data_IF_550940962796
#
_entry.id   IF_550940962796
#
_cell.length_a   1.000
_cell.length_b   1.000
_cell.length_c   1.000
_cell.angle_alpha   90.00
_cell.angle_beta   90.00
_cell.angle_gamma   90.00
#
_symmetry.space_group_name_H-M   'P 1'
#
loop_
_entity.id
_entity.type
_entity.pdbx_description
1 polymer ?
#
# COMPACT_ATOMS: atom_id res chain seq x y z
N UNK A 1 -5.08 2.60 -7.55
CA UNK A 1 -4.95 1.23 -6.91
C UNK A 1 -5.82 0.81 -6.14
N UNK A 2 -5.82 -0.70 -6.57
CA UNK A 2 -6.76 -1.43 -5.91
C UNK A 2 -5.94 -2.52 -4.97
N UNK A 3 -6.92 -3.51 -4.20
CA UNK A 3 -6.09 -4.45 -3.24
C UNK A 3 -6.12 -5.69 -4.10
N UNK A 4 -7.77 -5.44 -4.54
CA UNK A 4 -7.42 -7.55 -5.10
C UNK A 4 -8.23 -7.69 -6.64
N UNK A 5 -8.38 -8.33 -7.44
CA UNK A 5 -8.16 -8.33 -8.94
C UNK A 5 -9.94 -8.14 -9.10
N UNK A 6 -10.59 -8.72 -8.19
CA UNK A 6 -12.00 -8.14 -8.16
C UNK A 6 -12.50 -6.61 -8.20
N UNK A 7 -11.45 -5.86 -7.35
CA UNK A 7 -12.07 -4.76 -7.77
C UNK A 7 -11.18 -4.00 -8.72
N UNK A 8 -10.55 -4.34 -9.64
CA UNK A 8 -10.10 -4.09 -10.56
C UNK A 8 -11.20 -4.51 -11.63
N UNK A 9 -11.89 -5.41 -11.45
CA UNK A 9 -12.92 -6.21 -12.57
C UNK A 9 -14.61 -4.63 -12.80
N UNK A 10 -14.54 -4.59 -11.12
CA UNK A 10 -15.46 -3.79 -11.06
C UNK A 10 -15.41 -2.62 -11.18
N UNK A 11 -14.32 -1.94 -11.32
CA UNK A 11 -13.52 -0.40 -12.30
C UNK A 11 -14.00 -0.97 -13.34
N UNK A 12 -13.58 -1.63 -14.31
CA UNK A 12 -13.29 -2.06 -15.31
C UNK A 12 -14.84 -2.14 -15.96
N UNK A 13 -15.56 -3.01 -15.49
CA UNK A 13 -17.15 -3.06 -15.73
C UNK A 13 -17.94 -1.42 -15.45
N UNK A 14 -17.37 -0.85 -14.86
CA UNK A 14 -18.21 1.08 -14.09
C UNK A 14 -17.25 1.55 -15.19
N UNK A 15 -16.60 1.10 -16.47
CA UNK A 15 -16.12 2.30 -17.39
C UNK A 15 -14.99 2.73 -17.38
N UNK A 16 -14.32 2.54 -15.82
CA UNK A 16 -12.93 3.16 -15.72
C UNK A 16 -12.07 2.71 -16.42
N UNK A 17 -11.27 3.62 -17.55
CA UNK A 17 -10.04 3.04 -18.58
C UNK A 17 -8.46 3.38 -17.97
N UNK A 18 -8.38 4.41 -16.79
CA UNK A 18 -7.32 4.76 -16.46
C UNK A 18 -6.28 3.49 -15.95
N UNK A 19 -4.81 3.62 -16.05
CA UNK A 19 -4.05 2.59 -15.42
C UNK A 19 -4.27 2.13 -14.16
N UNK A 20 -4.23 0.94 -13.64
CA UNK A 20 -4.84 0.51 -12.41
C UNK A 20 -3.88 -0.70 -12.14
N UNK A 21 -2.99 0.25 -10.57
CA UNK A 21 -2.11 -1.16 -9.99
C UNK A 21 -2.58 -1.02 -8.92
N UNK A 22 -2.75 -2.79 -9.07
CA UNK A 22 -2.88 -3.76 -7.99
C UNK A 22 -1.63 -4.05 -6.97
N UNK A 23 -2.06 -3.43 -5.70
CA UNK A 23 -0.93 -3.29 -4.72
C UNK A 23 -0.58 -4.63 -3.86
N UNK A 24 -1.59 -5.23 -4.14
CA UNK A 24 -1.72 -6.81 -3.33
C UNK A 24 -0.76 -7.96 -3.99
N UNK A 25 -0.74 -9.33 -3.50
CA UNK A 25 -0.34 -10.29 -4.33
C UNK A 25 -2.12 -10.77 -5.00
N UNK A 26 -1.48 -11.30 -6.32
CA UNK A 26 -2.31 -12.24 -7.06
C UNK A 26 -1.68 -13.48 -7.33
N UNK A 27 -2.62 -14.75 -7.42
CA UNK A 27 -1.96 -15.59 -7.95
C UNK A 27 -1.50 -15.47 -9.10
N UNK A 28 -0.23 -16.39 -10.08
CA UNK A 28 0.31 -16.24 -11.31
C UNK A 28 -0.75 -17.26 -12.20
N UNK A 29 -1.50 -17.93 -11.57
CA UNK A 29 -3.10 -18.58 -12.58
C UNK A 29 -3.94 -17.83 -13.07
N UNK A 30 -4.02 -16.07 -12.58
CA UNK A 30 -4.69 -15.13 -12.60
C UNK A 30 -4.36 -14.28 -13.83
N UNK A 31 -2.82 -14.69 -14.24
CA UNK A 31 -2.27 -13.88 -15.33
C UNK A 31 -3.15 -13.73 -16.48
N UNK A 32 -3.96 -14.73 -17.08
CA UNK A 32 -4.98 -13.94 -18.55
C UNK A 32 -6.06 -13.00 -17.85
N UNK A 33 -6.32 -12.92 -16.89
CA UNK A 33 -7.16 -11.98 -16.12
C UNK A 33 -6.73 -10.74 -16.01
N UNK A 34 -5.53 -10.65 -15.57
CA UNK A 34 -4.88 -9.36 -15.81
C UNK A 34 -4.44 -9.12 -16.53
N UNK A 35 -4.06 -9.76 -17.93
CA UNK A 35 -3.67 -9.06 -19.36
C UNK A 35 -5.25 -8.79 -19.54
N UNK A 36 -5.99 -9.05 -19.52
CA UNK A 36 -7.69 -9.17 -20.10
C UNK A 36 -8.28 -7.76 -19.56
N UNK A 37 -7.50 -7.30 -18.02
CA UNK A 37 -8.14 -6.22 -17.39
C UNK A 37 -7.16 -4.99 -17.47
N UNK A 38 -6.14 -5.05 -18.64
CA UNK A 38 -4.63 -3.59 -19.07
C UNK A 38 -4.47 -3.91 -17.44
N UNK A 39 -4.03 -4.53 -16.18
CA UNK A 39 -3.89 -4.35 -14.77
C UNK A 39 -2.40 -4.30 -14.96
N UNK A 40 -1.71 -3.00 -14.17
CA UNK A 40 -0.46 -3.24 -13.42
C UNK A 40 0.15 -4.02 -12.29
N UNK A 41 0.79 -5.12 -12.41
CA UNK A 41 0.30 -5.93 -10.70
C UNK A 41 1.96 -5.60 -10.36
N UNK A 42 1.99 -5.20 -9.00
CA UNK A 42 2.80 -5.51 -8.15
C UNK A 42 3.65 -6.73 -8.28
N UNK A 43 5.09 -7.21 -8.17
CA UNK A 43 5.94 -7.98 -8.59
C UNK A 43 6.73 -8.00 -7.09
N UNK A 44 6.64 -9.16 -6.08
CA UNK A 44 7.36 -9.16 -4.45
C UNK A 44 8.82 -10.21 -4.56
N UNK A 45 8.82 -11.00 -5.60
CA UNK A 45 9.92 -11.84 -5.46
C UNK A 45 10.41 -12.26 -7.20
N UNK A 46 11.36 -12.98 -7.16
CA UNK A 46 11.68 -13.27 -8.58
C UNK A 46 11.27 -14.74 -9.12
N UNK A 47 10.38 -15.75 -8.42
CA UNK A 47 9.53 -16.39 -8.30
C UNK A 47 8.37 -16.24 -9.23
N UNK A 48 7.70 -15.82 -8.30
CA UNK A 48 5.97 -15.18 -8.80
C UNK A 48 6.26 -14.66 -10.26
N UNK A 49 7.27 -13.35 -9.99
CA UNK A 49 8.16 -12.92 -11.60
C UNK A 49 8.12 -13.27 -12.77
N UNK A 50 8.96 -14.58 -12.68
CA UNK A 50 9.03 -15.50 -13.34
C UNK A 50 8.29 -16.43 -13.85
N UNK A 51 6.86 -16.86 -13.14
CA UNK A 51 6.00 -17.59 -13.41
C UNK A 51 4.94 -16.50 -14.35
N UNK A 52 4.39 -15.08 -14.06
CA UNK A 52 4.16 -14.11 -14.45
C UNK A 52 4.56 -14.09 -16.10
N UNK A 53 6.19 -14.05 -16.20
CA UNK A 53 6.24 -13.88 -17.33
C UNK A 53 6.01 -14.80 -18.06
N UNK A 54 6.28 -16.22 -17.99
CA UNK A 54 6.48 -17.15 -18.50
C UNK A 54 4.62 -17.89 -18.78
N UNK A 55 3.63 -17.78 -18.17
CA UNK A 55 2.15 -17.01 -18.64
C UNK A 55 2.27 -16.24 -19.55
N UNK A 56 2.52 -15.23 -19.28
CA UNK A 56 1.99 -13.82 -19.72
C UNK A 56 2.88 -14.57 -21.82
N UNK A 57 3.54 -14.61 -21.43
CA UNK A 57 4.41 -15.31 -22.97
C UNK A 57 3.89 -16.28 -23.39
N UNK A 58 2.95 -17.69 -22.84
CA UNK A 58 2.04 -18.18 -23.32
C UNK A 58 0.65 -17.92 -23.98
N UNK A 59 0.03 -16.83 -23.29
CA UNK A 59 -0.68 -16.55 -23.85
C UNK A 59 -0.46 -15.20 -24.91
N UNK A 60 0.55 -14.84 -25.18
CA UNK A 60 1.23 -14.53 -26.14
C UNK A 60 1.25 -12.39 -26.24
N UNK A 61 1.44 -12.51 -24.82
CA UNK A 61 1.37 -10.93 -24.25
C UNK A 61 2.21 -10.61 -23.55
N UNK A 62 2.42 -9.69 -22.67
CA UNK A 62 3.65 -9.16 -21.49
C UNK A 62 2.96 -7.88 -20.78
N UNK A 63 2.87 -8.75 -18.96
CA UNK A 63 2.90 -8.04 -17.97
C UNK A 63 3.28 -6.75 -17.75
N UNK A 64 2.39 -5.64 -17.64
CA UNK A 64 2.96 -4.71 -17.10
C UNK A 64 3.15 -4.81 -15.11
N UNK A 65 4.23 -4.41 -14.86
CA UNK A 65 4.46 -4.89 -13.39
C UNK A 65 5.26 -3.09 -13.01
N UNK A 66 4.92 -3.29 -11.72
CA UNK A 66 5.66 -2.57 -10.51
C UNK A 66 6.27 -3.45 -9.41
N UNK A 67 8.07 -3.52 -9.49
CA UNK A 67 8.53 -3.84 -8.48
C UNK A 67 8.32 -3.32 -7.04
N UNK A 68 8.11 -4.30 -6.03
CA UNK A 68 7.63 -3.72 -4.59
C UNK A 68 8.75 -4.40 -3.72
N UNK A 69 9.10 -3.16 -3.06
CA UNK A 69 10.26 -3.43 -2.00
C UNK A 69 9.76 -3.11 -0.52
N UNK A 70 9.95 -4.01 -0.06
CA UNK A 70 10.32 -4.32 1.38
C UNK A 70 10.97 -3.49 2.12
N UNK A 71 11.29 -2.24 2.53
CA UNK A 71 12.01 -1.51 2.98
C UNK A 71 12.11 -1.64 4.71
N UNK A 72 11.37 -2.18 5.25
CA UNK A 72 10.98 -2.43 7.08
C UNK A 72 9.66 -2.62 6.90
N UNK A 73 8.88 -2.57 6.54
CA UNK A 73 7.31 -3.18 6.45
C UNK A 73 6.97 -4.25 7.01
N UNK A 74 8.22 -5.30 6.76
CA UNK A 74 7.55 -6.87 6.94
C UNK A 74 6.53 -7.57 6.44
N UNK A 75 6.12 -6.74 5.19
CA UNK A 75 4.83 -7.64 4.30
C UNK A 75 5.22 -8.31 3.12
N UNK A 76 5.11 -7.71 2.18
CA UNK A 76 5.45 -7.64 1.23
C UNK A 76 6.52 -7.03 0.40
N UNK A 77 7.44 -7.93 -0.81
CA UNK A 77 8.58 -6.87 -1.39
C UNK A 77 9.60 -7.81 -0.74
N UNK A 78 10.76 -7.19 -2.09
CA UNK A 78 12.21 -7.72 -1.97
C UNK A 78 12.64 -7.00 -1.04
N UNK A 79 13.28 -7.99 0.14
CA UNK A 79 13.88 -7.29 1.21
C UNK A 79 15.34 -6.67 1.20
N UNK A 80 15.36 -5.30 1.84
CA UNK A 80 16.07 -3.97 1.62
C UNK A 80 16.95 -3.82 2.80
N UNK A 81 16.73 -4.99 3.76
CA UNK A 81 17.58 -4.85 5.25
C UNK A 81 19.05 -4.67 4.46
N UNK A 82 20.08 -4.43 5.16
CA UNK A 82 21.53 -4.94 4.98
C UNK A 82 22.16 -6.32 4.78
N UNK A 83 21.52 -7.20 5.48
CA UNK A 83 21.39 -8.67 5.00
C UNK A 83 20.74 -9.48 4.54
N UNK A 84 20.23 -8.48 3.38
CA UNK A 84 19.35 -9.02 2.21
C UNK A 84 19.55 -8.15 1.17
N UNK A 85 19.89 -7.12 1.06
CA UNK A 85 20.01 -6.26 0.09
C UNK A 85 20.70 -6.75 -1.34
N UNK A 86 22.14 -7.51 -1.63
CA UNK A 86 22.39 -7.95 -2.30
C UNK A 86 21.90 -9.26 -3.27
N UNK A 87 21.09 -9.98 -2.06
CA UNK A 87 20.27 -10.95 -2.72
C UNK A 87 18.85 -10.15 -3.77
N UNK A 88 18.33 -9.44 -2.99
CA UNK A 88 17.22 -8.95 -3.66
C UNK A 88 17.71 -8.20 -4.54
N UNK A 89 19.10 -7.58 -4.41
CA UNK A 89 19.18 -6.95 -5.67
C UNK A 89 19.37 -7.48 -7.06
N UNK A 90 20.38 -8.87 -7.05
CA UNK A 90 20.78 -9.64 -7.74
C UNK A 90 19.16 -10.36 -8.67
N UNK A 91 18.08 -10.73 -7.34
CA UNK A 91 16.78 -11.15 -8.19
C UNK A 91 15.82 -9.69 -8.48
N UNK A 92 16.21 -8.63 -8.51
CA UNK A 92 15.62 -7.54 -9.15
C UNK A 92 16.32 -7.44 -10.56
N UNK A 93 17.61 -7.23 -11.07
CA UNK A 93 18.45 -7.35 -11.97
C UNK A 93 17.91 -8.98 -12.52
N UNK A 94 17.24 -10.28 -12.11
CA UNK A 94 17.04 -11.18 -13.02
C UNK A 94 15.68 -10.74 -13.57
N UNK A 95 14.78 -10.02 -12.72
CA UNK A 95 13.35 -9.62 -13.31
C UNK A 95 13.66 -8.50 -14.63
N UNK A 96 14.56 -7.80 -14.66
CA UNK A 96 14.66 -6.76 -15.51
C UNK A 96 14.68 -7.50 -16.86
N UNK A 97 15.44 -8.77 -16.94
CA UNK A 97 15.32 -9.56 -18.15
C UNK A 97 14.45 -10.35 -18.42
N UNK A 98 13.52 -10.72 -17.43
CA UNK A 98 12.15 -12.00 -18.14
C UNK A 98 11.31 -11.09 -18.91
N UNK A 99 11.44 -11.79 -20.36
CA UNK A 99 11.11 -11.32 -21.52
C UNK A 99 9.11 -11.08 -21.52
N UNK A 100 8.11 -11.74 -20.89
CA UNK A 100 6.58 -11.86 -20.39
C UNK A 100 6.30 -10.22 -19.52
N UNK A 101 7.71 -9.61 -19.16
CA UNK A 101 7.36 -8.51 -18.11
C UNK A 101 7.71 -7.35 -18.89
N UNK A 102 7.27 -6.21 -18.53
CA UNK A 102 6.91 -4.88 -19.25
C UNK A 102 7.25 -4.63 -17.54
N UNK A 103 8.61 -3.76 -17.15
CA UNK A 103 8.57 -3.40 -15.74
C UNK A 103 8.38 -2.55 -15.87
N UNK A 104 7.75 -1.39 -15.05
CA UNK A 104 7.16 0.43 -15.10
C UNK A 104 8.03 1.32 -14.30
N UNK A 105 7.56 0.52 -12.86
CA UNK A 105 7.64 1.33 -11.97
C UNK A 105 8.44 0.16 -10.95
N UNK A 106 8.44 1.38 -9.67
CA UNK A 106 9.35 0.59 -8.24
C UNK A 106 8.60 1.39 -7.04
N UNK A 107 8.48 0.74 -5.96
CA UNK A 107 7.69 1.33 -5.23
C UNK A 107 8.50 0.41 -3.67
N UNK A 108 8.22 1.40 -2.46
CA UNK A 108 8.09 0.70 -0.94
C UNK A 108 6.41 1.31 -0.51
N UNK A 109 6.60 0.85 0.46
CA UNK A 109 5.60 1.53 1.45
C UNK A 109 5.78 1.53 3.39
N UNK A 110 5.97 3.00 3.68
CA UNK A 110 6.11 3.41 4.90
C UNK A 110 5.14 3.03 5.90
N UNK A 111 5.47 2.36 7.05
CA UNK A 111 5.10 1.62 8.18
C UNK A 111 4.90 2.68 9.22
N UNK A 112 5.72 3.72 9.55
CA UNK A 112 5.39 4.59 10.40
C UNK A 112 5.52 5.99 10.30
N UNK A 113 5.02 6.10 8.76
CA UNK A 113 5.19 7.92 7.98
C UNK A 113 4.23 8.99 8.67
N UNK A 114 3.20 8.65 9.64
CA UNK A 114 1.99 9.01 10.54
C UNK A 114 2.71 9.53 11.67
N UNK A 115 3.69 9.28 12.47
CA UNK A 115 3.97 9.17 13.44
C UNK A 115 5.17 10.23 13.43
N UNK A 116 5.33 10.91 15.03
CA UNK A 116 6.07 12.12 15.04
C UNK A 116 7.37 11.73 16.13
N UNK A 117 7.23 10.66 16.64
CA UNK A 117 8.17 10.36 17.63
C UNK A 117 9.72 9.94 16.89
N UNK A 118 11.04 10.60 17.69
CA UNK A 118 11.82 10.38 17.13
C UNK A 118 12.06 9.39 16.25
N UNK A 119 11.95 8.19 17.37
CA UNK A 119 11.86 6.73 16.60
C UNK A 119 11.66 6.26 14.94
N UNK A 120 10.21 6.85 14.87
CA UNK A 120 9.35 6.71 13.60
C UNK A 120 9.93 7.26 12.84
N UNK A 121 10.35 8.81 12.92
CA UNK A 121 11.26 9.49 12.00
C UNK A 121 12.48 9.04 11.75
N UNK A 122 13.25 8.39 12.47
CA UNK A 122 14.20 7.90 12.44
C UNK A 122 14.21 6.48 11.26
N UNK A 123 13.07 5.19 11.41
CA UNK A 123 12.72 4.62 10.77
C UNK A 123 12.13 4.67 8.82
N UNK A 124 11.44 5.89 9.15
CA UNK A 124 10.81 5.96 8.10
C UNK A 124 11.80 6.34 7.32
N UNK A 125 12.64 7.69 7.71
CA UNK A 125 14.03 7.86 7.05
C UNK A 125 15.14 6.94 6.44
N UNK A 126 15.15 6.02 7.05
CA UNK A 126 16.05 4.81 6.94
C UNK A 126 15.27 3.72 6.13
N UNK A 127 13.32 3.65 5.81
CA UNK A 127 12.88 3.04 4.67
C UNK A 127 12.91 3.91 3.65
N UNK A 128 13.17 5.12 3.94
CA UNK A 128 13.27 5.99 2.24
C UNK A 128 15.03 5.69 1.89
N UNK A 129 16.29 5.79 2.47
CA UNK A 129 17.35 5.52 2.46
C UNK A 129 17.15 4.07 1.97
N UNK A 130 17.24 3.15 2.00
CA UNK A 130 17.02 1.93 1.53
C UNK A 130 16.09 1.56 0.17
N UNK A 131 15.14 2.39 -0.49
CA UNK A 131 14.44 2.71 -1.11
C UNK A 131 15.39 3.07 -2.29
N UNK A 132 15.95 4.75 -2.05
CA UNK A 132 16.94 5.07 -2.61
C UNK A 132 17.91 4.57 -3.77
N UNK A 133 18.35 3.75 -2.54
CA UNK A 133 19.88 2.75 -2.70
C UNK A 133 19.53 1.88 -3.36
N UNK A 134 18.35 1.05 -3.28
CA UNK A 134 18.00 0.02 -4.54
C UNK A 134 18.00 0.39 -5.85
N UNK A 135 17.04 1.60 -5.66
CA UNK A 135 16.79 2.46 -6.87
C UNK A 135 18.25 2.24 -7.87
N UNK A 136 18.75 2.82 -7.05
CA UNK A 136 20.76 3.50 -7.46
C UNK A 136 21.05 2.47 -7.99
N UNK A 137 21.13 1.65 -7.32
CA UNK A 137 21.92 0.19 -7.51
C UNK A 137 21.55 -0.73 -8.83
N UNK A 138 20.37 -0.72 -8.69
CA UNK A 138 19.57 -1.48 -9.72
C UNK A 138 20.02 -0.90 -11.10
N UNK A 139 19.76 0.70 -10.65
CA UNK A 139 19.46 1.48 -12.67
C UNK A 139 20.93 1.88 -13.14
N UNK A 140 22.24 1.99 -11.84
CA UNK A 140 23.42 1.90 -12.18
C UNK A 140 23.81 0.47 -12.79
N UNK A 141 23.66 -0.87 -12.17
CA UNK A 141 24.16 -1.99 -12.90
C UNK A 141 23.13 -2.09 -14.22
N UNK A 142 22.33 -1.88 -14.51
CA UNK A 142 21.70 -2.42 -15.58
C UNK A 142 21.73 -1.67 -16.63
N UNK A 143 21.82 -0.47 -16.18
CA UNK A 143 21.14 0.86 -17.33
C UNK A 143 20.03 0.91 -17.75
N UNK A 144 18.69 0.03 -16.71
CA UNK A 144 17.57 0.22 -17.11
C UNK A 144 17.02 1.66 -16.14
N UNK A 145 16.28 2.52 -16.42
CA UNK A 145 15.05 3.26 -15.86
C UNK A 145 13.94 3.17 -15.39
N UNK A 146 13.59 3.31 -14.21
CA UNK A 146 12.56 2.80 -13.67
C UNK A 146 11.58 4.29 -14.45
N UNK A 147 9.63 4.19 -15.14
CA UNK A 147 9.67 5.18 -15.30
C UNK A 147 8.42 6.27 -14.69
N UNK A 148 8.42 5.06 -13.38
CA UNK A 148 7.64 5.28 -11.89
C UNK A 148 8.59 4.97 -10.86
N UNK A 149 8.64 5.91 -9.58
CA UNK A 149 8.76 5.61 -8.16
C UNK A 149 8.21 6.17 -7.51
N UNK A 150 7.77 5.30 -6.75
CA UNK A 150 6.64 5.58 -5.32
C UNK A 150 7.23 5.08 -4.19
N UNK A 151 6.49 5.90 -3.09
CA UNK A 151 7.04 5.62 -1.82
C UNK A 151 5.95 6.40 -0.70
N UNK A 152 5.60 7.29 -1.21
CA UNK A 152 4.42 8.42 -0.33
C UNK A 152 3.15 7.44 -0.37
N UNK A 153 2.74 7.19 0.87
CA UNK A 153 1.18 6.63 1.50
C UNK A 153 0.79 7.77 2.27
N UNK A 154 -0.38 8.31 2.70
CA UNK A 154 -0.93 9.02 3.44
C UNK A 154 0.14 9.78 4.37
N UNK A 155 0.71 9.19 5.00
CA UNK A 155 1.39 9.96 6.24
C UNK A 155 2.98 10.58 5.12
N UNK A 156 3.26 9.55 4.35
CA UNK A 156 4.62 9.99 3.73
C UNK A 156 3.87 11.87 2.48
N UNK A 157 2.58 11.66 2.44
CA UNK A 157 2.27 12.90 1.53
C UNK A 157 2.30 13.66 2.92
N UNK A 158 1.74 13.70 4.08
CA UNK A 158 1.44 15.06 4.80
C UNK A 158 2.74 15.43 5.42
N UNK A 159 3.77 14.63 5.77
CA UNK A 159 5.04 14.59 6.51
C UNK A 159 6.05 14.53 5.94
N UNK A 160 6.51 14.20 4.67
CA UNK A 160 7.51 14.32 4.08
C UNK A 160 7.18 14.14 2.41
N UNK A 161 6.68 15.60 1.85
CA UNK A 161 6.39 15.80 0.89
C UNK A 161 7.82 15.96 -0.36
N UNK A 162 8.67 16.48 0.29
CA UNK A 162 9.87 16.25 -0.55
C UNK A 162 10.37 14.85 -1.02
N UNK A 163 9.51 13.89 -0.48
CA UNK A 163 10.03 12.06 -1.17
C UNK A 163 8.86 12.25 -1.56
N UNK A 164 8.35 12.60 -2.66
CA UNK A 164 6.93 12.31 -3.55
C UNK A 164 7.44 11.75 -4.92
N UNK A 165 8.21 11.86 -5.47
CA UNK A 165 8.95 11.10 -6.27
C UNK A 165 8.08 11.54 -7.32
N UNK A 166 8.08 10.35 -8.36
CA UNK A 166 6.87 10.68 -9.38
C UNK A 166 5.15 10.73 -9.11
N UNK A 167 5.25 9.80 -7.69
CA UNK A 167 3.28 9.00 -7.62
C UNK A 167 3.97 8.98 -6.65
N UNK A 168 2.15 9.91 -5.95
CA UNK A 168 1.79 9.32 -4.56
C UNK A 168 0.64 8.58 -4.19
N UNK A 169 0.40 8.00 -3.34
CA UNK A 169 -0.97 7.02 -2.79
C UNK A 169 -1.55 7.54 -1.78
N UNK A 170 -2.31 8.27 -1.96
CA UNK A 170 -3.33 9.11 -1.28
C UNK A 170 -4.42 8.06 0.09
N UNK A 171 -4.22 6.80 -0.27
CA UNK A 171 -4.95 6.22 0.64
C UNK A 171 -6.21 6.97 1.62
N UNK A 172 -6.32 6.80 2.52
CA UNK A 172 -7.34 6.55 3.52
C UNK A 172 -7.60 8.30 3.98
N UNK A 173 -6.71 9.42 3.59
CA UNK A 173 -6.79 11.11 3.54
C UNK A 173 -7.92 11.22 2.43
N UNK A 174 -7.96 10.29 1.62
CA UNK A 174 -9.21 10.63 0.53
C UNK A 174 -10.50 10.37 0.77
N UNK A 175 -10.76 9.67 2.13
CA UNK A 175 -12.17 9.67 2.63
C UNK A 175 -11.68 10.56 3.56
N UNK A 176 -11.58 11.46 3.81
CA UNK A 176 -11.30 12.44 5.27
C UNK A 176 -11.62 11.90 6.34
N UNK A 177 -11.09 10.53 6.82
CA UNK A 177 -11.13 10.16 8.02
C UNK A 177 -9.71 9.82 8.78
N UNK A 178 -9.32 10.26 9.76
CA UNK A 178 -8.36 10.28 10.70
C UNK A 178 -7.84 11.78 10.79
N UNK A 179 -7.21 12.01 12.44
CA UNK A 179 -6.62 12.79 12.43
C UNK A 179 -5.55 13.96 11.44
N UNK A 180 -4.88 13.07 10.41
CA UNK A 180 -4.15 13.79 9.29
C UNK A 180 -5.38 14.24 8.37
N UNK A 181 -6.32 13.28 7.88
CA UNK A 181 -6.97 14.28 6.60
C UNK A 181 -8.10 15.15 7.52
N UNK A 182 -8.31 15.59 8.78
CA UNK A 182 -8.71 16.98 9.37
C UNK A 182 -7.54 17.95 9.63
N UNK A 183 -6.05 17.79 9.81
CA UNK A 183 -5.22 18.47 9.75
C UNK A 183 -4.81 19.24 8.32
N UNK A 184 -5.12 18.32 7.62
CA UNK A 184 -5.07 18.64 5.77
C UNK A 184 -6.28 19.14 5.13
N UNK A 185 -7.27 19.40 6.11
CA UNK A 185 -8.90 20.42 5.87
C UNK A 185 -9.19 19.11 4.83
N UNK A 186 -9.15 18.42 4.71
CA UNK A 186 -10.20 17.04 4.00
C UNK A 186 -11.34 16.98 4.82
N UNK A 187 -12.36 16.69 3.99
CA UNK A 187 -14.07 16.39 4.32
C UNK A 187 -14.15 14.93 4.44
N UNK A 188 -14.90 13.99 5.52
CA UNK A 188 -15.63 13.06 5.74
C UNK A 188 -16.61 13.18 4.49
N UNK A 189 -16.17 11.83 3.81
CA UNK A 189 -16.99 11.10 2.53
C UNK A 189 -17.91 10.31 3.19
N UNK A 190 -18.07 9.52 4.48
CA UNK A 190 -18.55 8.60 5.08
C UNK A 190 -19.06 8.74 6.66
N UNK A 191 -20.45 8.51 6.82
CA UNK A 191 -20.96 8.73 7.81
C UNK A 191 -21.36 7.25 8.76
N UNK A 192 -20.88 6.94 9.79
CA UNK A 192 -21.61 6.10 10.62
C UNK A 192 -22.61 6.49 11.33
N UNK A 193 -23.98 6.16 11.44
CA UNK A 193 -25.01 6.88 11.86
C UNK A 193 -25.71 5.12 11.97
N UNK A 194 -26.16 5.50 13.72
CA UNK A 194 -27.34 4.71 14.37
C UNK A 194 -28.66 5.10 14.82
N UNK A 195 -29.31 4.29 15.38
CA UNK A 195 -30.97 5.15 16.02
C UNK A 195 -30.58 4.28 17.62
N UNK A 196 -31.20 5.04 18.44
CA UNK A 196 -31.19 5.01 19.96
C UNK A 196 -32.56 3.56 20.15
N UNK A 197 -31.88 2.58 20.46
CA UNK A 197 -32.85 1.49 20.89
C UNK A 197 -33.31 1.53 22.26
N UNK A 198 -32.42 1.99 23.07
CA UNK A 198 -33.47 2.35 24.34
C UNK A 198 -33.04 3.33 25.32
N UNK A 199 -33.48 3.65 26.14
CA UNK A 199 -32.46 4.32 27.38
C UNK A 199 -32.85 3.86 28.47
N UNK A 200 -31.62 4.05 29.45
CA UNK A 200 -31.88 3.38 30.79
C UNK A 200 -31.19 4.55 31.55
N UNK A 201 -31.90 4.70 32.83
CA UNK A 201 -31.39 5.74 33.96
C UNK A 201 -30.18 4.73 35.07
N UNK A 202 -29.08 4.94 35.18
CA UNK A 202 -27.96 4.17 35.87
C UNK A 202 -27.81 5.09 37.26
N UNK A 203 -27.55 4.74 38.50
CA UNK A 203 -27.00 5.29 39.63
C UNK A 203 -26.01 6.37 39.82
N UNK A 204 -25.07 6.57 40.11
CA UNK A 204 -24.16 6.70 40.52
C UNK A 204 -22.51 5.23 40.36
N UNK A 205 -21.78 4.81 40.16
CA UNK A 205 -21.30 4.03 40.62
C UNK A 205 -21.47 2.43 39.85
N UNK A 206 -23.02 2.82 38.73
CA UNK A 206 -23.18 1.35 37.85
C UNK A 206 -22.33 1.05 36.74
N UNK A 207 -21.47 0.26 36.71
CA UNK A 207 -20.48 -0.21 35.45
C UNK A 207 -21.47 -0.13 34.13
N UNK A 208 -21.28 0.20 32.65
CA UNK A 208 -21.74 0.49 31.95
C UNK A 208 -20.75 -1.01 30.74
N UNK A 209 -21.67 -1.84 30.14
CA UNK A 209 -21.07 -2.21 28.76
C UNK A 209 -19.89 -3.51 29.26
N UNK A 210 -19.20 -3.90 28.66
CA UNK A 210 -18.47 -5.02 27.89
C UNK A 210 -16.89 -4.20 29.25
N UNK A 211 -16.75 -5.51 30.11
CA UNK A 211 -15.43 -5.18 30.43
C UNK A 211 -14.98 -4.20 31.69
N UNK A 212 -16.41 -3.74 31.83
CA UNK A 212 -16.46 -3.10 33.17
C UNK A 212 -15.44 -1.48 32.94
N UNK A 213 -15.93 -1.27 31.72
CA UNK A 213 -14.27 -0.11 31.82
C UNK A 213 -14.77 1.46 31.70
N UNK A 214 -15.92 1.66 32.50
CA UNK A 214 -16.55 2.42 32.59
C UNK A 214 -17.24 2.97 33.59
N UNK A 215 -17.25 3.49 34.56
CA UNK A 215 -18.73 3.44 35.95
C UNK A 215 -19.46 4.82 35.80
N UNK A 216 -20.11 4.69 35.55
CA UNK A 216 -20.97 6.33 35.93
C UNK A 216 -20.23 6.99 37.18
N UNK A 217 -20.37 8.33 37.14
CA UNK A 217 -19.85 9.17 37.93
C UNK A 217 -21.20 10.01 38.66
N UNK A 218 -22.30 9.99 38.17
CA UNK A 218 -23.33 10.37 39.04
C UNK A 218 -24.57 10.15 38.59
N UNK A 219 -26.06 10.27 38.42
CA UNK A 219 -26.93 9.56 37.98
C UNK A 219 -26.90 9.94 36.25
N UNK A 220 -27.25 9.18 35.68
CA UNK A 220 -26.57 9.47 34.22
C UNK A 220 -27.95 8.23 33.52
N UNK A 221 -28.26 9.15 32.08
CA UNK A 221 -29.00 8.61 31.00
C UNK A 221 -27.91 8.07 30.44
N UNK A 222 -28.10 6.59 30.08
CA UNK A 222 -27.40 5.82 29.05
C UNK A 222 -28.38 5.56 27.63
N UNK A 223 -28.17 6.13 26.31
CA UNK A 223 -28.64 5.68 24.99
C UNK A 223 -28.12 4.44 24.67
N UNK A 224 -28.71 3.57 24.30
CA UNK A 224 -27.92 2.10 23.51
C UNK A 224 -28.53 2.13 22.29
#
# INVERSE_FOLDING_TARGET
AVSNIDECEELRDNGIRLPILMLGFTPADQTERILQLEMTQAVQSYDIAKEFSNRALALGGKMTVHLKLDTGMGRLGFACSEAHFDESLHEILRVLELPGLKVEGIFTHFSVSDEDTPESVAFTALQHERFARMIEETESRSGFRFALHHCCNAGGIASYPEWAWDMVRCGIILYGSGDLAEKMGMKPVMSLKTRVATIKDFDAGEPISYGRTYFTQRHSRIAV
#
